data_IF_985689858042
#
_entry.id   IF_985689858042
#
_cell.length_a   1.000
_cell.length_b   1.000
_cell.length_c   1.000
_cell.angle_alpha   90.00
_cell.angle_beta   90.00
_cell.angle_gamma   90.00
#
_symmetry.space_group_name_H-M   'P 1'
#
loop_
_entity.id
_entity.type
_entity.pdbx_description
1 polymer ?
#
# COMPACT_ATOMS: atom_id res chain seq x y z
N UNK A 1 37.26 31.74 20.85
CA UNK A 1 37.29 31.73 19.43
C UNK A 1 36.90 30.05 18.97
N UNK A 2 37.39 29.05 19.38
CA UNK A 2 37.35 27.75 19.14
C UNK A 2 36.07 27.42 19.33
N UNK A 3 35.87 27.28 20.52
CA UNK A 3 34.76 26.98 20.76
C UNK A 3 32.65 27.58 20.26
N UNK A 4 32.56 29.09 19.88
CA UNK A 4 31.89 29.46 18.95
C UNK A 4 31.98 29.14 17.32
N UNK A 5 33.01 28.83 16.88
CA UNK A 5 32.97 28.17 15.44
C UNK A 5 32.54 27.26 14.89
N UNK A 6 32.39 25.56 16.26
CA UNK A 6 32.14 25.14 16.38
C UNK A 6 30.54 24.70 16.64
N UNK A 7 29.90 25.58 17.32
CA UNK A 7 28.52 25.52 16.88
C UNK A 7 27.87 26.09 16.23
N UNK A 8 28.27 27.06 15.58
CA UNK A 8 27.81 27.73 14.08
C UNK A 8 28.14 26.28 13.16
N UNK A 9 28.71 25.50 13.06
CA UNK A 9 29.27 24.51 11.75
C UNK A 9 27.89 23.63 12.34
N UNK A 10 27.75 23.45 13.42
CA UNK A 10 26.46 22.24 14.38
C UNK A 10 25.30 22.47 13.79
N UNK A 11 25.36 24.15 13.88
CA UNK A 11 23.92 25.03 13.16
C UNK A 11 23.72 24.92 11.82
N UNK A 12 24.30 25.21 11.47
CA UNK A 12 24.36 25.07 9.17
C UNK A 12 24.21 23.71 9.23
N UNK A 13 24.77 22.37 10.10
CA UNK A 13 24.11 21.32 9.79
C UNK A 13 22.79 21.26 9.83
N UNK A 14 21.91 21.09 10.43
CA UNK A 14 20.77 21.14 10.90
C UNK A 14 19.81 22.13 10.13
N UNK A 15 20.30 23.24 9.57
CA UNK A 15 19.49 24.20 8.95
C UNK A 15 19.71 23.15 7.62
N UNK A 16 20.42 22.17 7.06
CA UNK A 16 19.94 21.69 5.52
C UNK A 16 19.42 20.56 5.55
N UNK A 17 19.09 19.80 7.33
CA UNK A 17 18.63 18.76 7.03
C UNK A 17 16.69 19.13 7.21
N UNK A 18 16.35 20.48 7.19
CA UNK A 18 15.34 20.98 7.13
C UNK A 18 14.38 20.83 5.79
N UNK A 19 15.67 21.36 4.76
CA UNK A 19 15.18 21.65 3.20
C UNK A 19 15.19 20.15 2.75
N UNK A 20 15.78 19.19 3.33
CA UNK A 20 15.78 18.38 2.59
C UNK A 20 15.24 17.08 2.78
N UNK A 21 13.94 17.36 3.71
CA UNK A 21 12.51 16.80 4.08
C UNK A 21 11.53 16.86 2.96
N UNK A 22 11.12 18.13 2.19
CA UNK A 22 10.39 18.28 1.77
C UNK A 22 10.44 18.01 0.40
N UNK A 23 11.19 17.89 -0.26
CA UNK A 23 11.84 16.76 -1.40
C UNK A 23 11.04 15.37 -0.99
N UNK A 24 10.96 14.97 0.12
CA UNK A 24 10.35 13.47 0.43
C UNK A 24 9.18 13.07 0.02
N UNK A 25 8.57 14.16 -0.44
CA UNK A 25 7.12 13.66 -0.50
C UNK A 25 6.46 14.89 -1.61
N UNK A 26 7.04 13.99 -2.64
CA UNK A 26 6.66 14.81 -3.90
C UNK A 26 5.27 14.05 -4.06
N UNK A 27 4.12 14.57 -3.55
CA UNK A 27 2.58 14.06 -3.56
C UNK A 27 2.15 13.77 -4.90
N UNK A 28 2.45 12.23 -5.25
CA UNK A 28 2.05 11.85 -6.14
C UNK A 28 0.37 11.84 -7.01
N UNK A 29 0.66 12.42 -8.36
CA UNK A 29 -0.43 13.68 -8.66
C UNK A 29 -1.95 12.25 -9.07
N UNK A 30 -1.62 11.41 -9.09
CA UNK A 30 -2.08 10.16 -9.66
C UNK A 30 -3.06 9.17 -9.00
N UNK A 31 -4.46 9.28 -9.19
CA UNK A 31 -5.68 9.09 -8.22
C UNK A 31 -6.15 7.89 -8.92
N UNK A 32 -5.92 7.36 -9.90
CA UNK A 32 -6.13 6.38 -10.91
C UNK A 32 -4.85 5.13 -11.21
N UNK A 33 -5.28 3.88 -10.68
CA UNK A 33 -4.52 2.58 -11.21
C UNK A 33 -5.68 2.06 -11.67
N UNK A 34 -4.90 1.31 -13.47
CA UNK A 34 -5.65 0.31 -14.16
C UNK A 34 -4.57 -0.90 -13.54
N UNK A 35 -5.78 -2.03 -12.87
CA UNK A 35 -5.28 -3.32 -12.88
C UNK A 35 -5.73 -3.86 -14.31
N UNK A 36 -4.82 -4.48 -15.35
CA UNK A 36 -5.33 -5.09 -16.48
C UNK A 36 -5.28 -6.71 -16.16
N UNK A 37 -6.02 -7.53 -16.64
CA UNK A 37 -5.80 -9.36 -16.42
C UNK A 37 -6.58 -10.31 -17.40
N UNK A 38 -6.43 -11.46 -17.53
CA UNK A 38 -7.06 -12.00 -18.59
C UNK A 38 -8.24 -12.21 -18.49
N UNK A 39 -9.40 -11.50 -17.88
CA UNK A 39 -10.51 -11.04 -17.27
C UNK A 39 -11.10 -10.25 -17.46
N UNK A 40 -10.33 -8.64 -18.20
CA UNK A 40 -10.98 -7.48 -18.38
C UNK A 40 -10.13 -6.79 -17.33
N UNK A 41 -10.32 -5.29 -17.25
CA UNK A 41 -9.84 -4.48 -16.84
C UNK A 41 -10.73 -3.76 -15.19
N UNK A 42 -9.92 -3.36 -14.70
CA UNK A 42 -10.35 -3.02 -13.31
C UNK A 42 -9.64 -1.31 -13.07
N UNK A 43 -10.41 -0.07 -13.19
CA UNK A 43 -10.32 1.22 -12.67
C UNK A 43 -10.53 1.05 -11.03
N UNK A 44 -9.27 1.29 -10.47
CA UNK A 44 -9.28 1.55 -8.85
C UNK A 44 -8.70 2.97 -8.65
N UNK A 45 -9.53 4.05 -7.81
CA UNK A 45 -9.41 4.89 -7.36
C UNK A 45 -8.67 4.95 -5.97
N UNK A 46 -7.30 5.48 -6.20
CA UNK A 46 -6.61 6.06 -4.77
C UNK A 46 -7.02 7.03 -4.19
N UNK A 47 -7.73 6.85 -2.72
CA UNK A 47 -8.04 7.48 -1.41
C UNK A 47 -6.82 8.69 -0.82
N UNK A 48 -6.74 9.77 -1.32
CA UNK A 48 -5.80 10.48 -0.92
C UNK A 48 -5.51 10.98 0.65
N UNK A 49 -6.48 10.51 1.38
CA UNK A 49 -6.78 10.41 2.87
C UNK A 49 -5.67 9.25 3.56
N UNK A 50 -5.14 8.30 2.47
CA UNK A 50 -4.23 7.55 2.54
C UNK A 50 -3.59 7.41 2.27
N UNK A 51 -2.36 8.27 2.67
CA UNK A 51 -1.29 8.88 1.90
C UNK A 51 -0.27 7.89 1.85
N UNK A 52 0.35 7.15 2.87
CA UNK A 52 1.22 6.23 3.15
C UNK A 52 0.68 5.04 2.06
N UNK A 53 -0.32 4.16 2.38
CA UNK A 53 -0.03 3.20 1.47
C UNK A 53 -0.98 3.50 -0.48
N UNK A 54 -1.20 4.79 -0.36
CA UNK A 54 -1.40 5.88 -1.64
C UNK A 54 0.19 5.42 -2.12
N UNK A 55 0.77 6.36 -2.00
CA UNK A 55 2.12 6.39 -2.25
C UNK A 55 3.24 4.98 -2.88
N UNK A 56 3.02 4.23 -1.06
CA UNK A 56 3.67 2.65 -2.02
C UNK A 56 3.04 1.98 -3.13
N UNK A 57 1.55 1.85 -3.40
CA UNK A 57 1.15 1.26 -3.90
C UNK A 57 1.31 2.10 -5.63
N UNK A 58 1.61 3.18 -5.70
CA UNK A 58 1.64 4.09 -6.78
C UNK A 58 3.10 3.73 -7.52
N UNK A 59 3.64 3.46 -5.98
CA UNK A 59 5.60 2.93 -5.89
C UNK A 59 5.74 1.76 -6.87
N UNK A 60 5.15 0.66 -6.43
CA UNK A 60 5.11 -0.84 -6.64
C UNK A 60 4.46 -0.53 -7.56
N UNK A 61 3.27 0.01 -8.75
CA UNK A 61 3.40 0.34 -9.59
C UNK A 61 3.99 0.82 -10.81
N UNK A 62 4.67 1.87 -10.70
CA UNK A 62 5.85 2.28 -11.27
C UNK A 62 7.19 1.76 -11.39
N UNK A 63 7.43 0.22 -10.42
CA UNK A 63 8.36 -0.27 -10.56
C UNK A 63 7.71 -2.06 -11.13
N UNK A 64 6.99 -1.52 -11.91
CA UNK A 64 6.35 -3.23 -12.37
C UNK A 64 6.52 -4.53 -11.83
N UNK A 65 5.92 -3.98 -10.09
CA UNK A 65 6.08 -5.01 -8.91
C UNK A 65 4.84 -6.33 -9.39
N UNK A 66 3.44 -5.33 -9.43
CA UNK A 66 2.51 -6.51 -9.50
C UNK A 66 2.30 -6.52 -10.80
N UNK A 67 3.45 -6.97 -11.94
CA UNK A 67 2.98 -7.58 -12.60
C UNK A 67 3.48 -8.96 -12.94
N UNK A 68 2.20 -9.94 -13.71
CA UNK A 68 2.04 -11.50 -13.51
C UNK A 68 1.88 -11.76 -12.31
N UNK A 69 1.41 -10.97 -11.09
CA UNK A 69 1.29 -11.93 -10.03
C UNK A 69 -0.79 -12.12 -10.43
N UNK A 70 -1.10 -12.90 -9.50
CA UNK A 70 -2.08 -14.13 -9.25
C UNK A 70 -2.75 -12.86 -8.13
N UNK A 71 -4.10 -13.73 -8.38
CA UNK A 71 -5.15 -13.32 -7.39
C UNK A 71 -5.55 -14.87 -6.39
N UNK A 72 -4.72 -15.01 -5.53
CA UNK A 72 -4.48 -16.29 -5.01
C UNK A 72 -5.35 -16.34 -4.34
N UNK A 73 -5.83 -15.80 -3.37
CA UNK A 73 -6.98 -16.02 -2.69
C UNK A 73 -8.46 -15.19 -3.07
N UNK A 74 -9.72 -16.06 -3.32
CA UNK A 74 -11.20 -15.86 -3.34
C UNK A 74 -11.71 -16.33 -2.92
N UNK A 75 -12.46 -15.11 -1.91
CA UNK A 75 -13.79 -16.14 -1.35
C UNK A 75 -14.91 -15.47 -1.62
N UNK A 76 -15.70 -16.01 -2.40
CA UNK A 76 -17.14 -15.74 -2.52
C UNK A 76 -18.12 -15.17 -1.49
N UNK A 77 -18.66 -13.89 -1.68
CA UNK A 77 -19.54 -12.75 -1.09
C UNK A 77 -18.06 -12.24 -0.02
N UNK A 78 -17.07 -12.25 0.12
CA UNK A 78 -16.10 -11.75 0.99
C UNK A 78 -15.08 -10.67 0.58
N UNK A 79 -13.93 -11.92 -0.27
CA UNK A 79 -12.70 -10.99 -1.21
C UNK A 79 -12.42 -11.50 -1.70
N UNK A 80 -11.34 -10.63 -2.97
CA UNK A 80 -10.49 -11.21 -4.14
C UNK A 80 -9.21 -10.62 -3.11
N UNK A 81 -8.00 -11.42 -3.04
CA UNK A 81 -7.04 -11.39 -2.48
C UNK A 81 -5.77 -11.60 -3.89
N UNK A 82 -4.85 -10.62 -3.75
CA UNK A 82 -3.80 -10.61 -4.73
C UNK A 82 -2.76 -9.60 -3.68
N UNK A 83 -1.43 -9.10 -5.17
CA UNK A 83 -0.56 -8.65 -4.29
C UNK A 83 0.43 -9.64 -3.80
N UNK A 84 0.86 -11.04 -3.82
CA UNK A 84 2.05 -11.90 -2.99
C UNK A 84 3.16 -12.05 -4.31
N UNK A 85 4.14 -11.54 -4.25
CA UNK A 85 5.46 -11.07 -5.36
C UNK A 85 5.72 -13.21 -5.16
N UNK A 86 4.87 -14.02 -4.52
CA UNK A 86 5.82 -15.19 -4.54
C UNK A 86 4.56 -15.71 -5.69
N UNK A 87 4.05 -15.33 -5.54
CA UNK A 87 2.67 -15.62 -6.41
C UNK A 87 3.26 -15.68 -7.96
N UNK A 88 4.45 -15.14 -8.55
CA UNK A 88 4.80 -15.05 -9.87
C UNK A 88 5.59 -16.48 -10.06
N UNK A 89 5.01 -16.89 -10.99
CA UNK A 89 4.82 -18.41 -11.71
C UNK A 89 4.87 -19.43 -11.07
N UNK A 90 4.04 -19.01 -9.95
CA UNK A 90 4.08 -20.28 -8.64
C UNK A 90 3.02 -21.64 -9.31
N UNK A 91 3.73 -22.68 -9.19
CA UNK A 91 2.94 -23.96 -9.16
C UNK A 91 1.58 -23.52 -8.75
N UNK A 92 0.36 -24.69 -9.19
CA UNK A 92 -0.56 -24.71 -8.69
C UNK A 92 -1.32 -24.89 -7.46
N UNK A 93 0.08 -25.78 -6.83
CA UNK A 93 -0.53 -26.15 -5.36
C UNK A 93 0.35 -25.89 -4.47
N UNK A 94 1.05 -24.04 -4.52
CA UNK A 94 1.86 -22.82 -3.92
C UNK A 94 0.89 -22.62 -3.00
N UNK A 95 1.90 -22.56 -1.55
CA UNK A 95 1.21 -22.02 -0.55
C UNK A 95 1.60 -20.53 -1.13
N UNK A 96 0.60 -19.60 -1.08
CA UNK A 96 0.61 -17.97 -0.90
C UNK A 96 0.00 -17.54 -0.16
N UNK A 97 0.32 -16.00 0.16
CA UNK A 97 -0.42 -15.13 1.11
C UNK A 97 0.87 -14.55 2.09
N UNK A 98 1.97 -14.92 2.06
CA UNK A 98 2.79 -14.71 3.55
C UNK A 98 4.00 -13.74 2.05
N UNK A 99 4.08 -13.74 1.05
CA UNK A 99 4.96 -13.05 0.55
C UNK A 99 5.02 -11.39 0.58
N UNK A 100 6.24 -10.64 0.31
CA UNK A 100 6.13 -9.06 0.58
C UNK A 100 7.17 -8.53 -0.07
N UNK A 101 7.55 -7.22 -0.15
CA UNK A 101 8.39 -6.40 -0.51
C UNK A 101 9.20 -6.18 0.89
N UNK A 102 8.99 -7.29 1.79
CA UNK A 102 10.35 -6.92 3.41
C UNK A 102 9.87 -5.88 3.95
N UNK A 103 8.66 -4.99 4.03
CA UNK A 103 8.26 -4.27 4.61
C UNK A 103 6.36 -3.96 5.11
N UNK A 104 6.06 -3.31 6.36
CA UNK A 104 4.75 -3.32 6.56
C UNK A 104 4.53 -1.85 6.58
N UNK A 105 3.21 -1.00 6.55
CA UNK A 105 3.24 0.14 6.18
C UNK A 105 1.77 0.06 7.49
N UNK A 106 2.51 1.13 7.95
CA UNK A 106 1.62 1.50 9.26
C UNK A 106 0.08 2.01 9.22
N UNK A 107 -0.40 1.81 10.15
CA UNK A 107 -2.29 1.92 10.05
C UNK A 107 -2.61 3.24 9.40
N UNK A 108 -3.18 3.15 8.32
CA UNK A 108 -4.52 4.63 7.85
C UNK A 108 -5.43 4.48 8.14
N UNK A 109 -6.62 4.30 9.56
CA UNK A 109 -7.45 4.47 9.36
C UNK A 109 -8.23 5.46 9.27
N UNK A 110 -9.69 5.72 8.69
CA UNK A 110 -10.14 7.05 8.05
C UNK A 110 -11.74 6.60 8.38
N UNK A 111 -12.34 7.05 9.26
CA UNK A 111 -14.26 6.60 9.46
C UNK A 111 -15.00 6.74 8.28
N UNK A 112 -14.66 7.44 7.48
CA UNK A 112 -14.84 8.25 6.01
C UNK A 112 -15.28 7.11 5.43
N UNK A 113 -14.34 6.02 5.10
CA UNK A 113 -13.97 5.07 4.44
C UNK A 113 -14.29 3.51 4.99
N UNK A 114 -14.91 2.35 4.60
CA UNK A 114 -14.96 1.41 4.92
C UNK A 114 -15.60 0.40 3.98
N UNK A 115 -15.29 -0.81 4.04
CA UNK A 115 -15.72 -2.30 3.12
C UNK A 115 -17.00 -2.26 2.74
N UNK A 116 -17.26 -1.57 1.13
CA UNK A 116 -17.93 -1.77 0.25
C UNK A 116 -17.77 -2.70 -1.23
N UNK A 117 -18.82 -3.37 -1.48
CA UNK A 117 -18.34 -4.13 -2.63
C UNK A 117 -17.39 -2.87 -3.60
N UNK A 118 -16.29 -3.85 -4.31
CA UNK A 118 -15.38 -2.97 -5.04
C UNK A 118 -14.55 -2.01 -4.46
N UNK A 119 -14.00 -2.28 -3.03
CA UNK A 119 -13.25 -0.88 -2.09
C UNK A 119 -12.09 -1.61 -2.43
N UNK A 120 -10.67 -1.41 -2.38
CA UNK A 120 -9.74 -2.09 -2.13
C UNK A 120 -8.76 -1.63 -1.40
N UNK A 121 -8.57 -2.35 -0.58
CA UNK A 121 -7.19 -2.16 0.99
C UNK A 121 -6.61 -2.99 1.16
N UNK A 122 -5.53 -3.15 2.04
CA UNK A 122 -4.43 -3.42 2.58
C UNK A 122 -4.60 -4.55 3.66
N UNK A 123 -3.98 -5.74 2.65
CA UNK A 123 -3.87 -7.10 3.66
C UNK A 123 -2.87 -6.77 5.00
N UNK A 124 -3.48 -7.45 5.79
CA UNK A 124 -2.67 -7.53 6.93
C UNK A 124 -3.02 -8.92 7.97
N UNK A 125 -2.17 -9.10 8.66
CA UNK A 125 -2.02 -10.32 9.73
C UNK A 125 -3.46 -10.11 10.94
N UNK A 126 -3.93 -10.81 11.36
CA UNK A 126 -4.65 -10.67 12.67
C UNK A 126 -4.41 -10.03 13.44
N UNK A 127 -5.41 -9.36 14.58
CA UNK A 127 -4.80 -8.47 15.41
C UNK A 127 -3.97 -8.80 16.87
N UNK A 128 -4.23 -10.09 16.80
CA UNK A 128 -3.89 -10.73 17.75
C UNK A 128 -1.66 -11.31 17.63
N UNK A 129 -1.80 -11.14 16.33
CA UNK A 129 -0.50 -11.14 16.01
C UNK A 129 0.16 -10.02 15.33
N UNK A 130 -0.30 -9.20 15.25
CA UNK A 130 -0.42 -7.81 14.90
C UNK A 130 -1.05 -6.73 15.00
N UNK A 131 -0.77 -6.49 17.06
CA UNK A 131 -1.82 -5.51 17.52
C UNK A 131 -1.42 -3.63 17.09
N UNK A 132 -0.45 -3.37 16.08
CA UNK A 132 0.03 -2.19 15.46
C UNK A 132 -0.96 -2.64 14.79
N UNK A 133 -1.80 -3.21 13.89
CA UNK A 133 -2.80 -3.54 12.96
C UNK A 133 -2.18 -3.18 11.32
N UNK A 134 -0.46 -3.45 11.10
CA UNK A 134 0.44 -2.90 9.96
C UNK A 134 -0.17 -3.34 9.16
N UNK A 135 -0.18 -2.99 7.78
CA UNK A 135 -0.54 -3.49 6.16
C UNK A 135 0.83 -4.42 6.08
N UNK A 136 0.25 -5.64 4.87
CA UNK A 136 1.46 -5.87 4.25
C UNK A 136 1.91 -4.75 2.99
N UNK A 137 2.90 -4.74 2.84
CA UNK A 137 3.76 -4.10 1.85
C UNK A 137 2.97 -3.98 1.04
N UNK A 138 2.80 -4.97 -0.18
CA UNK A 138 1.92 -5.09 -1.20
C UNK A 138 0.90 -6.02 -1.55
N UNK A 139 0.52 -6.57 -0.60
CA UNK A 139 -0.93 -7.54 -0.41
C UNK A 139 -2.24 -7.03 -0.66
N UNK A 140 -3.36 -6.99 -1.09
CA UNK A 140 -4.24 -6.25 -0.81
C UNK A 140 -5.27 -6.97 -1.59
N UNK A 141 -6.52 -6.51 -0.88
CA UNK A 141 -8.51 -7.72 -1.89
C UNK A 141 -8.69 -6.48 -1.42
N UNK A 142 -9.74 -7.13 -2.83
CA UNK A 142 -10.65 -6.25 -3.27
C UNK A 142 -12.36 -6.43 -2.82
N UNK A 143 -13.09 -6.13 -2.18
CA UNK A 143 -14.26 -6.47 -1.50
C UNK A 143 -15.10 -6.55 -2.50
N UNK A 144 -15.68 -7.95 -2.31
CA UNK A 144 -16.99 -8.54 -3.09
C UNK A 144 -18.21 -8.32 -2.51
N UNK A 145 -17.97 -8.30 -1.37
CA UNK A 145 -19.03 -8.29 0.08
C UNK A 145 -20.95 -7.31 -0.89
N UNK A 146 -21.44 -6.90 -0.09
CA UNK A 146 -22.56 -6.12 -0.02
C UNK A 146 -22.22 -4.63 -0.92
N UNK A 147 -23.25 -4.85 -1.87
CA UNK A 147 -23.94 -3.26 -2.34
C UNK A 147 -23.93 -2.16 -1.47
N UNK A 148 -23.70 -1.42 -1.16
CA UNK A 148 -24.43 -0.24 -0.37
C UNK A 148 -24.92 0.56 -1.27
N UNK A 149 -26.41 0.50 -0.91
CA UNK A 149 -27.23 1.59 -1.93
C UNK A 149 -27.82 2.33 -0.55
N UNK A 150 -27.72 3.77 -1.37
CA UNK A 150 -28.44 4.90 -0.61
C UNK A 150 -30.11 4.64 -0.42
N UNK A 151 -30.49 3.44 -0.89
CA UNK A 151 -31.83 3.23 -0.36
C UNK A 151 -32.71 3.14 1.06
#
# INVERSE_FOLDING_TARGET
>A
MKKSVILFILIISLVNSSCFFSSLFKRNKETIVLINTGFGDIKVKLYKETPLHRENFIKLVSDKFYDSLLFHRVIKGFMIQGGDPDSKNAPADAILGNGGPGYTIPAEFNSKYFHKKGAIAAARRGDDVNPGKESSGSQFYIVQGKVFTNA
#
